data_IF_727864604943
#
_entry.id   IF_727864604943
#
_cell.length_a   1.000
_cell.length_b   1.000
_cell.length_c   1.000
_cell.angle_alpha   90.00
_cell.angle_beta   90.00
_cell.angle_gamma   90.00
#
_symmetry.space_group_name_H-M   'P 1'
#
loop_
_entity.id
_entity.type
_entity.pdbx_description
1 polymer ?
#
# COMPACT_ATOMS: atom_id res chain seq x y z
N UNK A 1 -23.01 -3.69 -16.48
CA UNK A 1 -22.38 -4.36 -15.07
C UNK A 1 -21.25 -3.50 -14.60
N UNK A 2 -22.30 -2.10 -13.47
CA UNK A 2 -21.52 -1.02 -12.93
C UNK A 2 -20.67 -1.93 -11.72
N UNK A 3 -18.69 -1.54 -12.30
CA UNK A 3 -18.41 -2.38 -10.95
C UNK A 3 -17.50 -1.20 -10.31
N UNK A 4 -18.60 -0.35 -9.81
CA UNK A 4 -18.28 0.90 -8.76
C UNK A 4 -18.41 0.29 -7.64
N UNK A 5 -17.02 -0.48 -7.20
CA UNK A 5 -17.24 -1.23 -5.67
C UNK A 5 -16.32 0.10 -4.90
N UNK A 6 -17.19 0.42 -4.02
CA UNK A 6 -15.88 1.30 -3.11
C UNK A 6 -14.68 1.24 -2.62
N UNK A 7 -14.32 1.81 -2.29
CA UNK A 7 -12.72 1.80 -1.67
C UNK A 7 -13.63 1.01 -0.13
N UNK A 8 -14.03 1.48 0.45
CA UNK A 8 -14.96 0.79 2.06
C UNK A 8 -14.99 -0.35 1.45
N UNK A 9 -15.94 -1.11 0.28
CA UNK A 9 -16.40 -2.29 0.02
C UNK A 9 -14.99 -3.14 0.06
N UNK A 10 -14.29 -3.11 -0.96
CA UNK A 10 -13.01 -3.01 -1.27
C UNK A 10 -12.29 -3.88 0.05
N UNK A 11 -11.59 -2.80 0.77
CA UNK A 11 -11.46 -3.13 2.65
C UNK A 11 -12.43 -4.06 3.13
N UNK A 12 -13.34 -3.83 3.20
CA UNK A 12 -14.23 -5.19 4.01
C UNK A 12 -14.04 -6.27 3.44
N UNK A 13 -13.94 -6.66 2.18
CA UNK A 13 -13.63 -8.05 1.53
C UNK A 13 -12.28 -8.05 1.83
N UNK A 14 -11.13 -7.44 1.30
CA UNK A 14 -9.94 -7.83 1.83
C UNK A 14 -9.54 -8.19 3.13
N UNK A 15 -10.05 -7.87 4.41
CA UNK A 15 -10.54 -8.45 5.65
C UNK A 15 -10.74 -10.34 5.43
N UNK A 16 -11.09 -10.55 4.23
CA UNK A 16 -11.54 -11.98 4.43
C UNK A 16 -11.12 -12.58 2.93
N UNK A 17 -9.92 -11.78 2.66
CA UNK A 17 -8.79 -12.69 0.78
C UNK A 17 -7.99 -13.44 2.27
N UNK A 18 -7.81 -14.27 0.86
CA UNK A 18 -7.16 -15.49 1.90
C UNK A 18 -5.57 -14.72 2.03
N UNK A 19 -5.32 -14.41 0.56
CA UNK A 19 -4.00 -14.29 -0.27
C UNK A 19 -4.12 -12.12 -0.92
N UNK A 20 -3.15 -11.56 -0.74
CA UNK A 20 -2.75 -10.23 -1.76
C UNK A 20 -1.35 -10.43 -1.92
N UNK A 21 -0.85 -9.71 -3.69
CA UNK A 21 0.04 -10.05 -3.70
C UNK A 21 0.08 -8.49 -4.16
N UNK A 22 1.60 -8.04 -3.55
CA UNK A 22 1.72 -6.44 -3.20
C UNK A 22 2.54 -6.06 -4.78
N UNK A 23 2.76 -5.60 -5.59
CA UNK A 23 3.06 -4.76 -6.55
C UNK A 23 3.68 -3.49 -6.65
N UNK A 24 4.65 -3.67 -5.59
CA UNK A 24 5.66 -2.27 -5.06
C UNK A 24 6.58 -1.72 -6.30
N UNK A 25 5.79 -0.65 -6.63
CA UNK A 25 6.53 0.15 -7.72
C UNK A 25 6.51 1.56 -7.25
N UNK A 26 7.16 2.68 -7.70
CA UNK A 26 6.85 4.19 -7.41
C UNK A 26 5.82 4.52 -7.80
N UNK A 27 4.97 4.51 -8.78
CA UNK A 27 3.92 4.95 -8.98
C UNK A 27 2.58 4.62 -7.76
N UNK A 28 3.04 2.72 -7.33
CA UNK A 28 2.08 2.42 -5.91
C UNK A 28 2.31 3.06 -4.63
N UNK A 29 3.81 3.43 -3.91
CA UNK A 29 4.24 4.12 -3.18
C UNK A 29 3.73 5.82 -3.65
N UNK A 30 3.71 6.21 -4.30
CA UNK A 30 3.29 7.79 -4.76
C UNK A 30 1.53 7.57 -4.64
N UNK A 31 0.86 6.65 -4.76
CA UNK A 31 -0.90 6.16 -4.49
C UNK A 31 -1.06 5.93 -3.77
N UNK A 32 -1.83 7.22 -3.25
CA UNK A 32 -2.37 7.29 -1.91
C UNK A 32 -3.94 6.27 -1.71
N UNK A 33 -4.43 5.85 -2.47
CA UNK A 33 -5.16 4.50 -2.48
C UNK A 33 -4.70 3.40 -1.85
N UNK A 34 -3.25 3.45 -2.68
CA UNK A 34 -2.68 2.34 -2.15
C UNK A 34 -2.09 1.64 -1.10
N UNK A 35 -1.49 2.93 -0.82
CA UNK A 35 -0.82 3.35 0.54
C UNK A 35 -1.65 3.04 1.49
N UNK A 36 -2.69 3.47 1.10
CA UNK A 36 -4.11 3.59 2.54
C UNK A 36 -4.41 1.91 2.30
N UNK A 37 -4.25 1.63 1.59
CA UNK A 37 -5.50 -0.11 1.68
C UNK A 37 -3.93 -0.82 2.12
N UNK A 38 -2.70 -0.62 1.94
CA UNK A 38 -1.86 -1.62 2.81
C UNK A 38 -1.78 -1.34 3.99
N UNK A 39 -1.57 -0.22 4.34
CA UNK A 39 -1.61 0.23 5.78
C UNK A 39 -2.60 -0.44 6.75
N UNK A 40 -3.80 -0.54 5.89
CA UNK A 40 -5.19 -0.77 6.47
C UNK A 40 -4.66 -2.38 6.90
N UNK A 41 -4.30 -2.90 5.73
CA UNK A 41 -4.33 -4.57 5.59
C UNK A 41 -3.16 -4.65 6.42
N UNK A 42 -1.89 -4.24 6.79
CA UNK A 42 -1.36 -4.38 8.13
C UNK A 42 -1.69 -3.93 9.66
N UNK A 43 -2.85 -3.35 9.79
CA UNK A 43 -3.50 -3.55 10.81
C UNK A 43 -4.05 -4.94 11.34
N UNK A 44 -4.33 -5.64 10.52
CA UNK A 44 -4.63 -7.13 11.06
C UNK A 44 -3.01 -7.61 11.33
N UNK A 45 -3.59 -8.87 12.67
CA UNK A 45 -2.36 -9.27 13.00
C UNK A 45 -1.45 -10.38 12.25
N UNK A 46 -2.60 -11.06 11.20
CA UNK A 46 -2.48 -11.87 10.47
C UNK A 46 -1.74 -11.66 9.33
N UNK A 47 -1.48 -10.34 9.16
CA UNK A 47 -1.51 -10.07 7.27
C UNK A 47 -0.54 -10.30 6.88
N UNK A 48 1.09 -10.77 7.42
CA UNK A 48 2.59 -11.55 7.03
C UNK A 48 2.37 -13.16 6.28
N UNK A 49 1.11 -13.81 6.64
CA UNK A 49 0.27 -14.92 6.16
C UNK A 49 0.17 -14.67 4.99
N UNK A 50 -0.77 -13.68 5.14
CA UNK A 50 -1.66 -13.19 3.43
C UNK A 50 -0.80 -12.27 1.91
N UNK A 51 -0.03 -11.76 2.74
CA UNK A 51 0.41 -10.76 1.66
C UNK A 51 1.78 -11.07 1.08
N UNK A 52 2.02 -11.51 -0.16
CA UNK A 52 3.74 -11.55 -1.22
C UNK A 52 3.91 -10.09 -1.49
N UNK A 53 4.73 -9.58 -1.23
CA UNK A 53 5.44 -8.81 -2.06
C UNK A 53 5.86 -8.81 -3.43
N UNK A 54 5.68 -8.13 -4.34
CA UNK A 54 6.29 -8.07 -5.48
C UNK A 54 7.41 -6.83 -5.83
N UNK A 55 8.45 -6.69 -5.45
CA UNK A 55 8.70 -5.10 -5.53
C UNK A 55 9.70 -5.30 -6.69
N UNK A 56 9.04 -4.23 -7.64
CA UNK A 56 9.63 -3.86 -8.85
C UNK A 56 11.35 -2.95 -8.99
N UNK A 57 11.32 -2.22 -7.84
CA UNK A 57 13.03 -1.99 -8.18
C UNK A 57 13.33 -1.67 -6.29
N UNK A 58 14.60 -1.80 -6.62
CA UNK A 58 15.61 -2.86 -4.78
C UNK A 58 15.60 -1.13 -4.81
N UNK A 59 15.72 0.08 -5.02
CA UNK A 59 16.00 0.74 -4.90
C UNK A 59 15.17 2.00 -3.57
N UNK A 60 14.14 0.92 -3.03
CA UNK A 60 13.55 0.98 -2.21
C UNK A 60 13.77 0.66 -0.72
N UNK A 61 15.02 -0.38 -0.85
CA UNK A 61 16.10 -0.05 0.35
C UNK A 61 16.87 0.55 0.91
N UNK A 62 17.04 1.68 -0.51
CA UNK A 62 18.23 2.83 0.19
C UNK A 62 17.41 4.18 1.04
N UNK A 63 18.17 4.16 1.76
CA UNK A 63 17.43 5.00 2.79
C UNK A 63 17.02 6.56 2.35
N UNK A 64 18.17 7.00 1.60
CA UNK A 64 18.21 8.19 0.62
C UNK A 64 16.45 8.26 -0.26
N UNK A 65 16.37 7.15 -0.61
CA UNK A 65 14.92 7.02 -1.39
C UNK A 65 14.11 7.05 -0.28
N UNK A 66 13.89 6.06 0.39
CA UNK A 66 12.79 6.33 1.50
C UNK A 66 12.39 7.34 2.50
N UNK A 67 13.71 7.95 2.53
CA UNK A 67 13.26 9.60 3.04
C UNK A 67 12.79 10.65 2.50
N UNK A 68 12.95 10.38 0.60
CA UNK A 68 12.30 11.03 -0.69
C UNK A 68 11.05 10.79 -0.51
N UNK A 69 10.24 9.86 -0.46
CA UNK A 69 9.07 9.29 -0.28
C UNK A 69 8.19 9.58 0.90
N UNK A 70 8.66 9.63 2.35
CA UNK A 70 8.13 9.99 3.81
C UNK A 70 7.82 11.88 3.16
N UNK A 71 9.18 12.42 2.45
CA UNK A 71 9.09 13.65 1.82
C UNK A 71 8.03 14.26 1.36
N UNK A 72 7.57 13.29 0.24
CA UNK A 72 6.66 13.11 -0.43
C UNK A 72 5.34 13.04 0.11
N UNK A 73 4.93 12.40 0.85
CA UNK A 73 3.79 12.27 1.74
C UNK A 73 3.57 13.67 2.82
N UNK A 74 4.89 13.70 3.61
CA UNK A 74 4.87 14.99 4.23
C UNK A 74 4.51 16.38 3.43
N UNK A 75 4.86 16.41 2.31
CA UNK A 75 4.93 17.74 1.57
C UNK A 75 3.27 17.74 0.79
N UNK A 76 2.95 16.50 0.69
CA UNK A 76 1.34 16.19 0.30
C UNK A 76 0.21 17.02 1.56
N UNK A 77 0.89 16.49 2.41
CA UNK A 77 0.18 16.38 4.14
C UNK A 77 0.06 18.07 4.38
N UNK A 78 1.33 18.98 4.24
CA UNK A 78 1.14 19.94 4.19
C UNK A 78 0.61 21.08 3.53
N UNK A 79 0.46 20.42 2.12
CA UNK A 79 -0.28 21.21 1.21
C UNK A 79 -1.67 20.85 1.32
N UNK A 80 -2.56 19.77 1.76
CA UNK A 80 -3.63 19.53 2.29
C UNK A 80 -3.75 20.11 3.85
N UNK A 81 -3.40 20.31 4.40
CA UNK A 81 -3.34 21.27 5.53
C UNK A 81 -3.46 22.63 5.49
N UNK A 82 -2.83 23.46 4.43
CA UNK A 82 -2.71 24.72 4.37
C UNK A 82 -3.87 25.24 3.70
N UNK A 83 -4.60 24.50 2.76
CA UNK A 83 -6.00 24.62 1.89
C UNK A 83 -6.85 24.21 2.97
N UNK A 84 -7.36 23.52 3.69
CA UNK A 84 -8.23 23.49 4.79
C UNK A 84 -8.45 24.65 5.55
N UNK A 85 -7.37 24.91 6.54
CA UNK A 85 -7.37 26.28 6.87
C UNK A 85 -7.57 27.35 6.60
N UNK A 86 -7.85 27.54 5.18
CA UNK A 86 -8.41 28.95 4.85
C UNK A 86 -10.71 28.50 4.45
N UNK A 87 -10.51 27.18 4.64
CA UNK A 87 -12.07 26.64 4.65
C UNK A 87 -12.63 26.78 5.91
N UNK A 88 -13.77 27.85 5.58
CA UNK A 88 -14.99 27.41 6.98
C UNK A 88 -15.45 26.14 7.03
N UNK A 89 -15.24 25.70 8.22
CA UNK A 89 -15.76 23.96 9.05
C UNK A 89 -17.07 23.90 7.89
N UNK A 90 -18.23 24.50 7.79
CA UNK A 90 -19.22 23.79 7.11
C UNK A 90 -19.18 23.26 5.18
N UNK A 91 -17.75 23.61 4.94
CA UNK A 91 -17.39 23.21 3.98
C UNK A 91 -16.40 22.30 3.56
N UNK A 92 -15.85 21.50 4.85
CA UNK A 92 -14.78 20.96 5.20
C UNK A 92 -15.46 19.23 4.62
N UNK A 93 -16.37 19.09 5.02
CA UNK A 93 -17.11 18.07 4.30
C UNK A 93 -16.49 16.86 4.76
N UNK A 94 -15.45 15.69 3.70
CA UNK A 94 -15.18 14.84 4.33
C UNK A 94 -13.47 15.06 3.88
N UNK A 95 -13.04 16.45 3.44
CA UNK A 95 -11.27 16.27 3.31
C UNK A 95 -10.78 16.10 4.53
N UNK A 96 -11.22 16.41 6.17
CA UNK A 96 -10.43 16.09 7.00
C UNK A 96 -10.40 14.17 7.48
N UNK A 97 -11.20 13.55 6.63
CA UNK A 97 -11.04 12.40 6.53
C UNK A 97 -9.92 12.07 5.68
N UNK A 98 -9.61 12.76 4.61
CA UNK A 98 -8.62 12.67 3.59
C UNK A 98 -7.14 13.42 4.06
N UNK A 99 -7.15 14.25 5.07
CA UNK A 99 -6.12 14.91 5.71
C UNK A 99 -5.65 13.58 6.08
N UNK A 100 -6.49 12.94 7.27
CA UNK A 100 -6.37 11.95 8.28
C UNK A 100 -5.54 10.34 7.22
N UNK A 101 -5.88 10.52 6.20
CA UNK A 101 -5.69 8.82 5.42
C UNK A 101 -3.95 9.63 5.06
N UNK A 102 -3.69 11.18 4.76
CA UNK A 102 -2.75 11.11 4.03
C UNK A 102 -1.40 11.27 5.45
N UNK A 103 -1.84 12.12 6.39
CA UNK A 103 -0.97 11.81 7.81
C UNK A 103 -0.70 10.27 8.12
N UNK A 104 -1.70 9.03 8.03
CA UNK A 104 -1.28 8.33 8.32
C UNK A 104 -0.41 7.17 7.49
N UNK A 105 -0.84 7.57 6.07
CA UNK A 105 0.64 7.34 5.44
C UNK A 105 1.53 7.59 5.46
N UNK A 106 1.92 9.38 5.59
CA UNK A 106 3.47 10.45 6.07
C UNK A 106 3.74 9.58 7.25
N UNK A 107 3.24 9.22 7.79
CA UNK A 107 3.80 8.71 9.33
C UNK A 107 4.22 7.59 9.69
N UNK A 108 3.69 6.53 8.35
CA UNK A 108 4.00 4.68 8.24
C UNK A 108 4.41 4.89 7.10
N UNK A 109 4.99 5.31 6.33
CA UNK A 109 5.50 4.95 4.84
C UNK A 109 6.97 4.60 5.10
N UNK A 110 7.54 5.05 6.04
CA UNK A 110 9.64 5.03 6.73
C UNK A 110 9.12 3.11 7.00
N UNK A 111 8.48 2.78 8.14
CA UNK A 111 7.89 1.85 9.00
C UNK A 111 7.54 0.42 7.52
N UNK A 112 6.85 0.79 6.50
CA UNK A 112 5.88 0.10 5.81
C UNK A 112 7.02 -0.16 4.98
N UNK A 113 8.23 0.58 4.15
CA UNK A 113 9.06 0.10 3.33
C UNK A 113 10.08 -0.78 4.41
N UNK A 114 10.40 -0.09 5.19
CA UNK A 114 11.55 -1.43 6.46
C UNK A 114 10.84 -2.42 6.50
N UNK A 115 10.04 -2.55 6.93
CA UNK A 115 8.98 -3.92 6.80
C UNK A 115 8.91 -4.58 5.68
N UNK A 116 8.85 -3.67 4.53
CA UNK A 116 8.72 -4.42 2.86
C UNK A 116 10.50 -4.74 2.69
N UNK A 117 11.53 -4.12 3.49
CA UNK A 117 12.20 -4.30 3.24
C UNK A 117 13.18 -6.00 3.59
N UNK A 118 12.88 -6.13 5.07
CA UNK A 118 13.14 -7.21 5.75
C UNK A 118 12.12 -8.73 4.96
N UNK A 119 10.97 -8.54 4.10
CA UNK A 119 10.58 -9.52 3.89
C UNK A 119 11.87 -10.02 2.44
N UNK A 120 11.20 -11.82 2.54
CA UNK A 120 12.49 -12.37 1.31
C UNK A 120 11.62 -11.93 0.00
N UNK A 121 11.82 -10.52 -0.61
CA UNK A 121 11.93 -10.17 -1.92
C UNK A 121 12.06 -10.63 -2.83
N UNK A 122 11.76 -11.43 -3.80
CA UNK A 122 12.34 -11.94 -4.92
C UNK A 122 12.86 -11.10 -6.03
N UNK A 123 13.93 -11.32 -7.12
CA UNK A 123 14.58 -10.64 -7.87
C UNK A 123 13.29 -10.14 -8.80
N UNK A 124 13.18 -9.29 -9.61
CA UNK A 124 12.38 -8.76 -10.19
C UNK A 124 12.35 -10.08 -11.51
N UNK A 125 13.52 -10.64 -11.96
CA UNK A 125 13.87 -11.23 -13.14
C UNK A 125 12.88 -12.39 -13.11
N UNK A 126 12.96 -12.76 -11.71
CA UNK A 126 12.45 -13.86 -11.62
C UNK A 126 10.50 -13.85 -10.54
N UNK A 127 10.37 -12.78 -10.94
CA UNK A 127 8.96 -12.10 -10.38
C UNK A 127 7.70 -13.07 -10.40
N UNK A 128 7.97 -13.33 -12.29
CA UNK A 128 6.58 -14.47 -12.58
C UNK A 128 6.62 -15.33 -11.98
N UNK A 129 8.00 -16.26 -11.86
CA UNK A 129 8.09 -17.67 -11.53
C UNK A 129 7.57 -17.54 -9.90
N UNK A 130 8.42 -16.55 -9.09
CA UNK A 130 7.98 -16.47 -7.60
C UNK A 130 6.33 -16.46 -7.73
N UNK A 131 5.64 -15.27 -7.82
CA UNK A 131 3.82 -15.42 -7.88
C UNK A 131 3.94 -16.58 -8.23
N UNK A 132 3.92 -17.17 -9.21
CA UNK A 132 3.42 -18.47 -9.72
C UNK A 132 3.42 -19.82 -8.86
N UNK A 133 4.73 -19.92 -7.91
CA UNK A 133 5.32 -20.77 -6.84
C UNK A 133 4.34 -20.44 -5.71
N UNK A 134 3.61 -19.21 -5.41
CA UNK A 134 3.43 -18.44 -4.07
C UNK A 134 1.92 -18.61 -4.35
N UNK A 135 0.89 -18.82 -5.87
CA UNK A 135 -0.14 -18.66 -6.25
C UNK A 135 -0.36 -20.40 -6.22
N UNK A 136 0.78 -21.49 -6.77
CA UNK A 136 0.79 -23.07 -6.06
C UNK A 136 0.19 -23.32 -4.95
N UNK A 137 1.87 -22.32 -3.94
CA UNK A 137 1.48 -22.47 -2.86
C UNK A 137 -0.10 -22.45 -1.74
N UNK A 138 -0.47 -21.45 -2.60
CA UNK A 138 -1.52 -21.20 -2.04
C UNK A 138 -3.08 -21.59 -2.55
N UNK A 139 -2.77 -22.75 -3.54
CA UNK A 139 -4.15 -23.74 -4.05
C UNK A 139 -4.81 -22.74 -4.90
N UNK A 140 -4.28 -21.83 -5.37
CA UNK A 140 -4.75 -20.99 -6.48
C UNK A 140 -4.95 -21.70 -7.58
N UNK A 141 -3.45 -22.33 -8.20
CA UNK A 141 -3.38 -22.50 -9.61
C UNK A 141 -2.64 -23.95 -9.13
N UNK A 142 -2.54 -25.02 -9.98
CA UNK A 142 -2.19 -26.16 -10.01
C UNK A 142 -0.63 -25.88 -10.54
N UNK A 143 0.18 -26.45 -9.96
CA UNK A 143 1.33 -26.58 -11.06
C UNK A 143 1.38 -27.38 -12.19
N UNK A 144 1.24 -26.81 -13.20
CA UNK A 144 1.48 -27.66 -14.80
C UNK A 144 2.25 -28.83 -14.18
N UNK A 145 1.97 -29.88 -14.87
CA UNK A 145 2.37 -31.39 -14.86
C UNK A 145 4.04 -31.18 -15.83
#
# INVERSE_FOLDING_TARGET
>A
MNNDCSIKEYMHSVRYMDYTILLISDAYLRSRNCMYEVLELMRDRMYKNKIFPAVVSKEIYNPVVVANYVKYWQDEQQQLEAQLSNLRIQYLGNLNQKLKMIQDIASNTADFLDLIGDMNNPDIDEITIEISKKLAEWGVIHPEK
#
